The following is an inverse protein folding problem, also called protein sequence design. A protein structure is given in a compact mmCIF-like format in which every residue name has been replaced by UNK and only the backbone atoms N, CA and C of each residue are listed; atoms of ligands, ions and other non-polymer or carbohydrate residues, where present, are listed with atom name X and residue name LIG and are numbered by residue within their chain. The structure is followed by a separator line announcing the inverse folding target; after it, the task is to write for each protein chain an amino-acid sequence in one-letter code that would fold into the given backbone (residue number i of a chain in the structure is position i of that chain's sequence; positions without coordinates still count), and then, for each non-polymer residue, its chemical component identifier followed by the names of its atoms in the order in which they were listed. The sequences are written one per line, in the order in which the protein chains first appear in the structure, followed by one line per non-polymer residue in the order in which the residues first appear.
data_IF_521632736085
#
_entry.id   IF_521632736085
#
_cell.length_a   1.000
_cell.length_b   1.000
_cell.length_c   1.000
_cell.angle_alpha   90.00
_cell.angle_beta   90.00
_cell.angle_gamma   90.00
#
_symmetry.space_group_name_H-M   'P 1'
#
loop_
_entity.id
_entity.type
_entity.pdbx_description
1 polymer ?
#
# COMPACT_ATOMS: atom_id res chain seq x y z
N UNK A 1 15.70 -47.96 12.77
CA UNK A 1 16.88 -47.12 11.09
C UNK A 1 15.62 -47.64 9.74
N UNK A 2 14.92 -46.92 9.54
CA UNK A 2 14.06 -47.17 7.85
C UNK A 2 15.09 -47.31 6.55
N UNK A 3 15.06 -47.86 5.52
CA UNK A 3 15.52 -47.73 4.76
C UNK A 3 15.08 -46.92 3.58
N UNK A 4 15.08 -46.02 2.82
CA UNK A 4 14.21 -45.33 1.70
C UNK A 4 14.89 -45.58 0.39
N UNK A 5 14.33 -45.49 -0.39
CA UNK A 5 14.99 -45.01 -2.15
C UNK A 5 14.14 -43.64 -2.50
N UNK A 6 14.76 -42.62 -2.64
CA UNK A 6 14.21 -41.59 -3.14
C UNK A 6 15.31 -41.10 -4.53
N UNK A 7 14.59 -40.98 -5.23
CA UNK A 7 14.87 -40.79 -7.16
C UNK A 7 16.63 -41.53 -7.02
N UNK A 8 16.28 -43.03 -6.93
CA UNK A 8 17.50 -43.66 -7.39
C UNK A 8 18.54 -43.31 -5.88
N UNK A 9 18.39 -42.65 -4.86
CA UNK A 9 19.53 -42.66 -3.98
C UNK A 9 18.64 -43.33 -2.91
N UNK A 10 19.73 -43.95 -2.25
CA UNK A 10 19.48 -44.57 -0.55
C UNK A 10 19.90 -43.63 0.29
N UNK A 11 18.76 -43.87 1.66
CA UNK A 11 19.01 -43.10 2.94
C UNK A 11 18.49 -43.91 3.77
N UNK A 12 19.34 -44.09 4.95
CA UNK A 12 18.76 -44.65 6.29
C UNK A 12 17.72 -43.50 6.83
N UNK A 13 16.93 -43.30 7.73
CA UNK A 13 16.27 -42.42 8.69
C UNK A 13 15.52 -43.07 9.59
N UNK A 14 15.30 -42.30 10.53
CA UNK A 14 14.32 -42.69 12.05
C UNK A 14 12.70 -42.58 11.89
N UNK A 15 12.68 -43.92 12.37
CA UNK A 15 11.10 -43.86 12.22
C UNK A 15 10.24 -42.83 12.42
N UNK A 16 9.30 -42.62 11.91
CA UNK A 16 8.03 -41.19 12.00
C UNK A 16 9.09 -40.42 10.79
N UNK A 17 10.06 -40.32 10.51
CA UNK A 17 10.54 -39.11 9.22
C UNK A 17 9.98 -39.21 8.39
N UNK A 18 9.03 -38.37 8.14
CA UNK A 18 8.38 -38.12 6.72
C UNK A 18 9.51 -38.23 5.32
N UNK A 19 9.17 -38.48 4.18
CA UNK A 19 9.26 -38.21 2.91
C UNK A 19 9.96 -37.30 2.66
N UNK A 20 9.17 -35.95 2.75
CA UNK A 20 9.66 -34.31 2.46
C UNK A 20 11.31 -34.76 3.37
N UNK A 21 11.09 -34.61 4.90
CA UNK A 21 12.63 -34.81 5.82
C UNK A 21 13.41 -35.62 4.99
N UNK A 22 13.20 -36.56 4.83
CA UNK A 22 14.17 -37.75 4.26
C UNK A 22 14.61 -37.08 3.00
N UNK A 23 13.73 -36.87 1.57
CA UNK A 23 14.51 -36.11 0.73
C UNK A 23 15.17 -34.71 1.10
N UNK A 24 14.64 -33.66 2.00
CA UNK A 24 15.47 -32.85 2.14
C UNK A 24 17.14 -33.11 2.27
N UNK A 25 16.68 -34.19 3.57
CA UNK A 25 18.53 -34.90 3.91
C UNK A 25 19.30 -35.19 2.28
N UNK A 26 18.55 -35.53 1.74
CA UNK A 26 19.28 -35.87 0.66
C UNK A 26 19.50 -34.43 -0.87
N UNK A 27 19.22 -33.54 0.12
CA UNK A 27 18.91 -31.98 -1.22
C UNK A 27 18.17 -32.35 -2.22
N UNK A 28 17.11 -32.82 -1.99
CA UNK A 28 15.97 -33.17 -2.57
C UNK A 28 14.91 -32.35 -2.29
N UNK A 29 14.55 -31.00 -3.27
CA UNK A 29 13.67 -29.64 -2.98
C UNK A 29 12.50 -30.73 -3.66
N UNK A 30 11.27 -30.74 -2.51
CA UNK A 30 9.89 -30.99 -2.85
C UNK A 30 9.24 -29.57 -2.47
N UNK A 31 7.76 -29.05 -3.58
CA UNK A 31 7.74 -28.00 -3.64
C UNK A 31 6.17 -28.26 -2.32
N UNK A 32 6.01 -27.15 -1.30
CA UNK A 32 5.18 -27.42 -0.73
C UNK A 32 4.83 -25.83 -0.12
N UNK A 33 3.10 -26.15 0.31
CA UNK A 33 2.45 -24.82 0.07
C UNK A 33 2.09 -24.51 1.95
N UNK A 34 1.47 -25.66 1.94
CA UNK A 34 0.58 -25.86 3.63
C UNK A 34 1.61 -26.29 4.68
N UNK A 35 2.95 -26.91 4.44
CA UNK A 35 3.79 -27.02 5.51
C UNK A 35 4.59 -26.02 5.86
N UNK A 36 4.47 -26.42 7.62
CA UNK A 36 5.26 -25.61 8.31
C UNK A 36 6.31 -26.44 9.09
N UNK A 37 6.97 -25.99 9.15
CA UNK A 37 8.61 -26.53 10.29
C UNK A 37 8.49 -26.63 10.80
N UNK A 38 8.20 -27.75 12.20
CA UNK A 38 7.69 -27.50 13.47
C UNK A 38 6.67 -27.57 13.45
N UNK A 39 5.42 -27.21 12.76
CA UNK A 39 4.17 -27.04 12.96
C UNK A 39 3.58 -28.83 12.71
N UNK A 40 2.23 -28.60 12.67
CA UNK A 40 0.74 -29.92 12.67
C UNK A 40 1.00 -29.88 11.21
N UNK A 41 0.88 -31.20 10.72
CA UNK A 41 1.09 -32.23 9.32
C UNK A 41 -0.22 -32.13 8.40
N UNK A 42 -0.65 -30.74 8.08
CA UNK A 42 -2.76 -30.89 7.28
C UNK A 42 -2.90 -31.48 6.31
N UNK A 43 -1.56 -31.73 4.95
CA UNK A 43 -1.64 -32.57 4.29
C UNK A 43 -2.83 -32.01 3.39
N UNK A 44 -3.15 -30.81 3.20
CA UNK A 44 -4.22 -30.38 3.05
C UNK A 44 -4.05 -29.50 0.99
N UNK A 45 -3.06 -29.38 0.76
CA UNK A 45 -2.80 -28.49 -0.24
C UNK A 45 -2.08 -29.42 -1.55
N UNK A 46 -1.61 -30.73 -1.32
CA UNK A 46 -1.48 -31.83 -2.11
C UNK A 46 -0.27 -31.30 -3.06
N UNK A 47 0.29 -30.17 -2.66
CA UNK A 47 1.27 -29.25 -3.70
C UNK A 47 2.77 -30.67 -3.40
N UNK A 48 3.15 -30.83 -2.32
CA UNK A 48 3.86 -32.02 -2.12
C UNK A 48 4.09 -33.76 -2.49
N UNK A 49 2.81 -34.05 -3.47
CA UNK A 49 2.86 -34.94 -3.93
C UNK A 49 4.20 -36.02 -4.59
N UNK A 50 4.25 -37.10 -4.42
CA UNK A 50 5.05 -37.94 -4.44
C UNK A 50 5.03 -39.57 -5.06
N UNK A 51 5.59 -39.73 -5.90
CA UNK A 51 4.64 -41.27 -6.42
C UNK A 51 5.45 -42.68 -5.45
N UNK A 52 4.55 -43.08 -4.95
CA UNK A 52 5.14 -44.66 -4.51
C UNK A 52 5.58 -45.53 -5.61
N UNK A 53 6.14 -45.71 -5.96
CA UNK A 53 6.93 -47.08 -6.83
C UNK A 53 6.56 -48.35 -6.36
N UNK A 54 6.62 -48.46 -5.53
CA UNK A 54 6.40 -49.80 -4.47
C UNK A 54 4.22 -50.04 -5.06
N UNK A 55 3.64 -49.00 -4.82
CA UNK A 55 2.27 -49.35 -5.04
C UNK A 55 1.52 -48.14 -6.43
N UNK A 56 2.54 -47.72 -6.92
CA UNK A 56 2.06 -46.63 -7.60
C UNK A 56 1.21 -45.69 -7.37
N UNK A 57 1.15 -45.48 -6.28
CA UNK A 57 0.24 -44.20 -5.96
C UNK A 57 0.51 -42.94 -5.39
N UNK A 58 0.43 -42.10 -5.19
CA UNK A 58 0.79 -40.52 -5.06
C UNK A 58 0.46 -40.60 -3.63
N UNK A 59 1.28 -40.20 -3.14
CA UNK A 59 0.95 -39.35 -1.42
C UNK A 59 1.58 -38.04 -1.57
N UNK A 60 1.53 -37.37 -0.40
CA UNK A 60 1.41 -36.14 0.65
C UNK A 60 2.61 -36.52 1.07
N UNK A 61 4.19 -35.96 0.76
CA UNK A 61 5.22 -36.33 1.15
C UNK A 61 5.43 -35.57 2.66
N UNK A 62 5.02 -34.25 2.68
CA UNK A 62 4.63 -33.67 3.82
C UNK A 62 4.23 -34.34 5.23
N UNK A 63 2.96 -35.28 5.05
CA UNK A 63 2.36 -36.03 6.17
C UNK A 63 3.38 -37.44 6.41
N UNK A 64 3.17 -37.94 5.26
CA UNK A 64 3.49 -39.37 5.02
C UNK A 64 4.64 -39.70 5.71
N UNK A 65 4.44 -40.72 6.63
CA UNK A 65 6.24 -41.25 6.66
C UNK A 65 6.87 -42.47 6.27
N UNK A 66 7.88 -42.34 6.23
CA UNK A 66 8.93 -43.66 5.58
C UNK A 66 8.30 -44.73 6.32
N UNK A 67 8.44 -45.91 5.19
CA UNK A 67 8.31 -47.02 5.81
C UNK A 67 9.51 -47.52 5.09
N UNK A 68 10.04 -49.08 5.61
CA UNK A 68 11.16 -49.59 5.30
C UNK A 68 11.09 -50.51 3.75
N UNK A 69 11.68 -50.16 3.13
CA UNK A 69 12.03 -50.44 1.13
C UNK A 69 11.30 -49.64 0.27
N UNK A 70 10.79 -48.42 0.99
CA UNK A 70 9.78 -47.64 -0.15
C UNK A 70 11.17 -47.09 -1.17
N UNK A 71 10.27 -46.93 -2.49
CA UNK A 71 10.90 -46.49 -3.41
C UNK A 71 10.06 -44.99 -3.72
N UNK A 72 10.19 -44.50 -3.86
CA UNK A 72 9.94 -42.90 -4.15
C UNK A 72 10.21 -41.88 -5.66
N UNK A 73 10.01 -41.79 -6.24
CA UNK A 73 9.96 -40.80 -7.10
C UNK A 73 9.13 -39.46 -6.72
N UNK A 74 9.62 -38.43 -6.99
CA UNK A 74 9.50 -36.79 -6.45
C UNK A 74 9.26 -35.86 -7.42
N UNK A 75 9.63 -36.21 -8.96
CA UNK A 75 9.54 -35.25 -9.96
C UNK A 75 9.50 -36.22 -11.28
N UNK A 76 8.22 -36.59 -11.72
CA UNK A 76 8.10 -37.28 -12.84
C UNK A 76 6.69 -36.57 -13.49
N UNK A 77 6.51 -36.84 -14.55
CA UNK A 77 5.38 -36.35 -15.54
C UNK A 77 4.12 -37.14 -15.03
N UNK A 78 3.57 -37.87 -14.14
CA UNK A 78 2.79 -37.84 -13.36
C UNK A 78 2.46 -37.29 -11.86
N UNK A 79 3.49 -36.74 -10.95
CA UNK A 79 3.59 -35.91 -9.67
C UNK A 79 3.69 -34.81 -10.55
N UNK A 80 4.30 -34.08 -11.54
CA UNK A 80 4.02 -32.58 -11.70
C UNK A 80 2.40 -32.37 -12.35
N UNK A 81 1.65 -33.52 -13.15
CA UNK A 81 0.46 -32.67 -13.61
C UNK A 81 -0.35 -33.24 -12.21
N UNK A 82 -0.56 -33.93 -11.21
CA UNK A 82 -1.06 -33.56 -10.31
C UNK A 82 -0.94 -32.28 -9.08
N UNK A 83 0.45 -31.86 -8.94
CA UNK A 83 0.73 -31.26 -8.02
C UNK A 83 -0.02 -29.57 -8.98
N UNK A 84 0.01 -29.64 -10.31
CA UNK A 84 -0.51 -28.63 -10.91
C UNK A 84 -2.10 -28.76 -10.70
N UNK A 85 -2.64 -29.87 -10.60
CA UNK A 85 -4.28 -29.83 -10.87
C UNK A 85 -4.80 -29.97 -9.53
N UNK A 86 -3.46 -30.14 -8.25
CA UNK A 86 -3.95 -29.46 -7.01
C UNK A 86 -3.77 -27.76 -6.71
N UNK A 87 -2.87 -27.89 -7.12
CA UNK A 87 -3.06 -25.76 -7.87
C UNK A 87 -3.92 -24.87 -8.18
N UNK A 88 -3.99 -25.61 -9.48
CA UNK A 88 -5.37 -25.34 -10.44
C UNK A 88 -6.57 -25.33 -9.69
N UNK A 89 -6.91 -26.10 -8.68
CA UNK A 89 -7.92 -26.40 -7.96
C UNK A 89 -7.92 -25.13 -6.72
N UNK A 90 -6.77 -25.05 -6.10
CA UNK A 90 -6.45 -24.10 -4.51
C UNK A 90 -6.83 -22.73 -5.04
N UNK A 91 -6.26 -22.58 -6.62
CA UNK A 91 -6.52 -20.79 -7.02
C UNK A 91 -7.63 -20.97 -7.79
N UNK A 92 -8.45 -21.84 -8.24
CA UNK A 92 -10.33 -21.23 -9.03
C UNK A 92 -11.32 -21.10 -7.82
N UNK A 93 -10.55 -21.67 -6.63
CA UNK A 93 -11.50 -21.29 -5.34
C UNK A 93 -10.76 -19.99 -4.26
N UNK A 94 -9.46 -19.51 -5.15
CA UNK A 94 -9.02 -18.53 -4.25
C UNK A 94 -10.38 -17.29 -5.05
N UNK A 95 -10.43 -16.38 -3.18
CA UNK A 95 -11.09 -15.17 -3.63
C UNK A 95 -10.45 -13.60 -3.61
N UNK A 96 -9.09 -13.96 -3.42
CA UNK A 96 -7.97 -13.06 -3.62
C UNK A 96 -8.36 -12.10 -2.27
N UNK A 97 -8.85 -12.37 -1.19
CA UNK A 97 -8.95 -11.30 0.32
C UNK A 97 -7.61 -11.68 1.05
N UNK A 98 -6.73 -12.03 0.68
CA UNK A 98 -5.26 -11.62 1.33
C UNK A 98 -4.88 -10.75 2.22
N UNK A 99 -5.78 -9.60 1.27
CA UNK A 99 -5.96 -8.03 2.11
C UNK A 99 -7.21 -7.85 2.22
N UNK A 100 -8.11 -7.25 2.81
CA UNK A 100 -9.07 -6.90 3.50
C UNK A 100 -9.57 -6.55 2.15
N UNK A 101 -10.72 -6.36 1.52
CA UNK A 101 -11.51 -5.33 0.31
C UNK A 101 -11.37 -3.83 0.63
N UNK A 102 -11.78 -3.85 1.86
CA UNK A 102 -11.80 -1.92 2.03
C UNK A 102 -9.98 -1.18 2.34
N UNK A 103 -9.18 -2.17 2.92
CA UNK A 103 -8.02 -1.70 2.66
C UNK A 103 -7.44 -1.51 0.79
N UNK A 104 -8.01 -2.46 0.16
CA UNK A 104 -7.64 -2.68 -1.46
C UNK A 104 -8.20 -1.41 -1.82
N UNK A 105 -9.50 -1.27 -1.63
CA UNK A 105 -10.56 -0.10 -2.28
C UNK A 105 -10.01 1.53 -2.13
N UNK A 106 -9.18 1.45 -0.64
CA UNK A 106 -9.28 2.29 -0.08
C UNK A 106 -7.92 3.26 -0.69
N UNK A 107 -8.16 4.57 -1.64
CA UNK A 107 -7.22 5.05 -2.39
C UNK A 107 -6.11 5.40 -1.55
N UNK A 108 -5.90 5.75 -0.44
CA UNK A 108 -4.38 5.82 0.55
C UNK A 108 -4.11 4.53 0.95
N UNK A 109 -4.93 3.52 0.64
CA UNK A 109 -4.76 1.79 1.37
C UNK A 109 -4.54 2.13 3.10
N UNK A 110 -5.26 2.94 3.69
CA UNK A 110 -5.44 2.84 4.59
C UNK A 110 -5.47 1.36 5.38
N UNK A 111 -4.94 0.89 6.47
CA UNK A 111 -5.22 -0.51 7.39
C UNK A 111 -6.01 -0.22 8.36
N UNK A 112 -7.58 -0.76 7.46
CA UNK A 112 -8.83 -0.20 7.99
C UNK A 112 -9.29 -1.61 9.32
N UNK A 113 -8.26 -2.60 8.50
CA UNK A 113 -8.83 -3.48 9.72
C UNK A 113 -8.19 -3.52 11.19
N UNK A 114 -7.30 -3.03 10.61
CA UNK A 114 -6.31 -2.62 11.95
C UNK A 114 -7.03 -1.62 13.35
N UNK A 115 -7.26 -0.32 12.35
CA UNK A 115 -7.98 0.46 12.93
C UNK A 115 -9.45 0.08 13.35
N UNK A 116 -10.03 -0.68 12.99
CA UNK A 116 -11.27 -1.19 13.66
C UNK A 116 -10.70 -2.01 14.73
N UNK A 117 -10.22 -2.68 14.80
CA UNK A 117 -9.68 -3.61 15.88
C UNK A 117 -9.10 -2.48 17.21
N UNK A 118 -8.46 -1.64 16.95
CA UNK A 118 -8.45 -0.66 17.80
C UNK A 118 -9.07 0.03 18.47
N UNK A 119 -9.98 0.28 17.94
CA UNK A 119 -11.65 1.29 17.84
C UNK A 119 -12.19 0.21 18.95
N UNK A 120 -12.48 -1.08 18.10
CA UNK A 120 -13.21 -2.41 19.17
C UNK A 120 -12.53 -2.36 20.41
N UNK A 121 -11.32 -2.42 20.66
CA UNK A 121 -10.79 -2.54 21.91
C UNK A 121 -10.46 -0.95 22.95
N UNK A 122 -11.19 -0.06 22.44
CA UNK A 122 -10.90 1.33 23.07
C UNK A 122 -9.55 1.88 23.00
N UNK A 123 -8.81 1.34 22.36
CA UNK A 123 -7.22 2.06 22.19
C UNK A 123 -7.76 2.91 20.77
N UNK A 124 -8.03 4.25 21.31
CA UNK A 124 -8.30 5.09 20.10
C UNK A 124 -6.98 5.61 19.84
N UNK A 125 -6.05 5.74 20.48
CA UNK A 125 -4.31 6.66 20.54
C UNK A 125 -3.98 5.95 19.80
N UNK A 126 -3.89 4.48 19.33
CA UNK A 126 -3.01 3.98 18.67
C UNK A 126 -4.46 3.61 17.32
N UNK A 127 -5.27 3.29 17.25
CA UNK A 127 -6.22 3.76 16.05
C UNK A 127 -5.63 4.52 15.07
N UNK A 128 -6.05 6.33 16.40
CA UNK A 128 -5.39 7.38 15.14
C UNK A 128 -3.95 7.21 14.73
N UNK A 129 -2.94 6.61 15.52
CA UNK A 129 -1.91 6.41 14.75
C UNK A 129 -1.84 6.38 13.37
N UNK A 130 -2.67 4.75 13.43
CA UNK A 130 -2.67 3.96 12.17
C UNK A 130 -3.53 4.25 11.01
N UNK A 131 -4.84 5.27 11.32
CA UNK A 131 -5.32 6.28 10.35
C UNK A 131 -4.41 7.08 9.30
N UNK A 132 -3.32 8.24 10.62
CA UNK A 132 -2.77 9.06 10.29
C UNK A 132 -1.44 8.59 10.11
N UNK A 133 -1.11 7.49 9.50
CA UNK A 133 0.11 6.84 8.76
C UNK A 133 -0.22 6.71 7.49
N UNK A 134 -1.23 7.07 6.45
CA UNK A 134 -1.92 6.65 5.52
C UNK A 134 -2.92 8.29 4.98
N UNK A 135 -3.36 8.78 6.19
CA UNK A 135 -4.74 9.62 5.88
C UNK A 135 -4.26 11.02 6.90
N UNK A 136 -3.54 11.80 6.07
CA UNK A 136 -2.80 13.20 6.86
C UNK A 136 -4.29 14.00 8.02
N UNK A 137 -5.70 14.10 7.03
CA UNK A 137 -7.10 14.89 7.12
C UNK A 137 -8.31 14.01 7.64
N UNK A 138 -8.25 12.90 8.87
CA UNK A 138 -8.94 12.02 8.99
C UNK A 138 -10.13 12.47 9.58
N UNK A 139 -10.38 13.36 9.94
CA UNK A 139 -11.92 13.81 10.67
C UNK A 139 -12.20 14.87 9.43
N UNK A 140 -11.72 15.37 8.54
CA UNK A 140 -12.22 15.91 7.49
C UNK A 140 -12.91 14.53 6.18
N UNK A 141 -12.10 13.73 6.00
CA UNK A 141 -12.38 12.75 5.27
C UNK A 141 -13.27 11.74 6.20
N UNK A 142 -13.50 11.91 7.21
CA UNK A 142 -14.98 11.45 8.03
C UNK A 142 -16.00 11.42 7.84
N UNK A 143 -16.16 12.99 7.14
CA UNK A 143 -17.06 13.80 6.86
C UNK A 143 -17.70 13.46 5.56
N UNK A 144 -16.38 13.55 4.70
CA UNK A 144 -16.56 13.99 3.19
C UNK A 144 -16.09 12.66 2.08
N UNK A 145 -15.94 12.13 2.67
CA UNK A 145 -15.19 10.99 1.82
C UNK A 145 -16.56 9.84 1.42
N UNK A 146 -16.81 9.75 -0.36
CA UNK A 146 -17.63 8.54 -0.55
C UNK A 146 -17.73 7.25 -0.19
N UNK A 147 -16.79 7.17 0.69
CA UNK A 147 -16.03 5.52 1.69
C UNK A 147 -16.18 4.56 0.23
N UNK A 148 -15.28 4.35 -0.46
CA UNK A 148 -15.40 3.63 -1.80
C UNK A 148 -14.93 1.98 -0.57
N UNK A 149 -14.56 2.00 0.55
CA UNK A 149 -14.01 1.10 1.15
C UNK A 149 -15.35 0.00 1.73
N UNK A 150 -16.45 0.95 2.07
CA UNK A 150 -17.74 0.46 2.63
C UNK A 150 -18.36 -0.29 1.83
N UNK A 151 -18.01 0.53 0.49
CA UNK A 151 -19.17 -0.13 -1.08
C UNK A 151 -18.41 -1.28 -0.64
N UNK A 152 -17.20 -2.18 -0.40
CA UNK A 152 -16.61 -3.58 -0.79
C UNK A 152 -16.17 -4.02 0.50
N UNK A 153 -17.32 -3.49 1.43
CA UNK A 153 -17.07 -4.37 2.51
C UNK A 153 -17.65 -5.61 2.70
N UNK A 154 -16.91 -7.11 3.11
CA UNK A 154 -17.47 -7.92 3.19
C UNK A 154 -19.00 -8.03 4.17
N UNK A 155 -19.22 -7.94 5.13
CA UNK A 155 -19.85 -7.64 5.93
C UNK A 155 -21.27 -7.36 5.47
N UNK A 156 -21.57 -6.16 3.89
CA UNK A 156 -22.46 -5.91 3.63
C UNK A 156 -23.28 -6.74 2.81
N UNK A 157 -22.72 -8.07 2.91
CA UNK A 157 -23.80 -9.16 2.38
C UNK A 157 -24.44 -10.16 3.81
N UNK A 158 -23.65 -9.13 4.56
CA UNK A 158 -24.54 -10.25 5.70
C UNK A 158 -25.22 -9.81 7.03
N UNK A 159 -24.61 -8.23 7.48
CA UNK A 159 -25.45 -7.46 8.12
C UNK A 159 -25.23 -5.94 8.44
N UNK A 160 -24.67 -5.70 7.08
CA UNK A 160 -24.19 -4.10 6.88
C UNK A 160 -22.67 -4.08 6.41
N UNK A 161 -22.58 -2.92 5.91
CA UNK A 161 -21.05 -2.40 5.80
C UNK A 161 -20.66 -1.55 7.28
N UNK A 162 -19.33 -2.47 7.18
CA UNK A 162 -18.87 -1.61 8.68
C UNK A 162 -18.85 0.02 7.94
N UNK A 163 -19.32 1.11 9.04
CA UNK A 163 -19.12 2.70 8.97
C UNK A 163 -17.87 2.84 9.10
N UNK A 164 -17.02 2.78 8.53
CA UNK A 164 -15.61 3.06 8.31
C UNK A 164 -15.47 4.36 8.44
N UNK A 165 -16.19 5.30 7.31
CA UNK A 165 -15.81 6.68 7.61
C UNK A 165 -16.16 7.50 8.76
N UNK A 166 -17.18 7.18 9.77
CA UNK A 166 -17.43 7.65 11.01
C UNK A 166 -17.40 6.85 11.95
N UNK A 167 -16.06 5.97 12.21
CA UNK A 167 -15.06 5.51 13.00
C UNK A 167 -14.06 6.20 12.73
N UNK A 168 -13.50 6.42 11.51
CA UNK A 168 -12.53 7.22 11.33
C UNK A 168 -12.33 8.31 11.77
N UNK A 169 -13.88 9.20 11.51
CA UNK A 169 -13.75 10.37 12.18
C UNK A 169 -13.91 10.77 13.52
N UNK A 170 -14.60 9.90 14.09
CA UNK A 170 -14.85 9.67 15.71
C UNK A 170 -13.27 9.77 16.36
N UNK A 171 -12.66 8.55 16.00
CA UNK A 171 -11.27 8.69 16.32
C UNK A 171 -10.45 9.83 16.45
N UNK A 172 -10.42 10.52 14.95
CA UNK A 172 -10.08 11.96 14.57
C UNK A 172 -10.21 12.76 15.78
N UNK A 173 -11.60 12.93 15.67
CA UNK A 173 -12.27 14.45 16.65
C UNK A 173 -11.77 13.79 18.49
N UNK A 174 -11.74 12.79 18.36
CA UNK A 174 -11.10 12.42 20.19
C UNK A 174 -9.68 13.10 19.98
N UNK A 175 -8.79 12.75 19.09
CA UNK A 175 -7.71 13.48 18.87
C UNK A 175 -7.65 14.96 18.80
N UNK A 176 -8.58 15.61 18.17
CA UNK A 176 -8.38 16.98 18.17
C UNK A 176 -8.47 17.74 19.49
N UNK A 177 -10.12 17.03 19.79
CA UNK A 177 -10.16 17.26 21.41
C UNK A 177 -9.08 17.47 22.25
N UNK A 178 -8.35 16.34 22.43
CA UNK A 178 -7.23 16.29 23.34
C UNK A 178 -6.11 16.93 23.33
N UNK A 179 -5.42 16.80 22.02
CA UNK A 179 -3.72 17.33 21.28
C UNK A 179 -4.35 18.20 19.91
N UNK A 180 -4.38 19.72 20.46
CA UNK A 180 -4.50 20.75 19.38
C UNK A 180 -3.12 20.60 18.56
N UNK A 181 -2.31 19.95 18.82
CA UNK A 181 -1.00 19.84 18.03
C UNK A 181 -0.55 18.53 17.59
N UNK A 182 0.17 18.53 16.54
CA UNK A 182 1.15 17.35 16.12
C UNK A 182 2.17 16.93 17.07
N UNK A 183 1.90 15.58 17.49
CA UNK A 183 2.72 15.32 18.86
C UNK A 183 3.80 13.97 17.59
N UNK A 184 3.48 14.10 16.24
CA UNK A 184 3.87 13.11 15.67
C UNK A 184 5.57 13.08 15.56
N UNK A 185 5.75 11.85 15.85
CA UNK A 185 7.72 11.88 15.43
C UNK A 185 8.31 12.22 14.20
N UNK A 186 9.18 12.79 14.08
CA UNK A 186 9.56 13.26 13.13
C UNK A 186 10.88 12.26 12.81
N UNK A 187 11.43 12.18 11.51
CA UNK A 187 12.49 12.19 11.05
C UNK A 187 13.52 13.08 11.57
N UNK A 188 14.53 13.34 12.70
CA UNK A 188 15.69 13.56 12.43
C UNK A 188 16.80 13.62 11.24
N UNK A 189 16.57 14.21 10.59
CA UNK A 189 18.03 14.18 9.25
C UNK A 189 18.88 15.47 9.66
N UNK A 190 19.97 15.08 9.06
CA UNK A 190 21.26 16.09 9.02
C UNK A 190 20.69 17.37 8.56
N UNK A 191 20.83 18.26 8.89
CA UNK A 191 20.52 19.50 8.54
C UNK A 191 21.04 19.57 6.61
N UNK A 192 22.36 19.09 6.54
CA UNK A 192 23.26 19.17 5.51
C UNK A 192 22.28 18.16 4.69
N UNK A 193 21.39 17.01 4.90
CA UNK A 193 20.81 16.13 3.77
C UNK A 193 19.34 16.99 4.14
N UNK A 194 18.75 17.75 4.00
CA UNK A 194 17.46 18.19 4.30
C UNK A 194 17.22 19.06 2.63
N UNK A 195 16.06 18.93 2.61
CA UNK A 195 16.05 19.16 1.37
C UNK A 195 14.54 20.46 1.27
N UNK A 196 14.20 21.47 -0.10
CA UNK A 196 13.48 22.10 0.32
C UNK A 196 12.71 22.01 -0.88
N UNK A 197 11.27 21.80 -0.44
CA UNK A 197 10.28 21.73 -1.35
C UNK A 197 9.24 22.93 -1.59
N UNK A 198 8.71 23.11 -2.93
CA UNK A 198 8.14 24.35 -3.18
C UNK A 198 6.78 23.10 -3.58
N UNK A 199 5.46 23.77 -2.69
CA UNK A 199 4.28 23.25 -3.35
C UNK A 199 2.85 24.15 -3.07
N UNK A 200 2.90 24.49 -4.56
CA UNK A 200 2.06 25.44 -5.09
C UNK A 200 -0.04 24.60 -5.07
N UNK A 201 -0.91 25.44 -4.26
CA UNK A 201 -1.28 24.86 -3.74
C UNK A 201 -1.74 24.06 -2.12
N UNK A 202 -2.51 24.69 -1.34
CA UNK A 202 -2.42 24.55 -0.12
C UNK A 202 -4.39 24.19 -0.23
N UNK A 203 -4.33 22.68 -1.03
CA UNK A 203 -5.76 21.95 -0.81
C UNK A 203 -5.00 20.92 -0.54
N UNK A 204 -6.03 19.87 -0.66
CA UNK A 204 -6.00 17.99 0.25
C UNK A 204 -5.13 17.34 -0.78
N UNK A 205 -4.46 17.63 -1.96
CA UNK A 205 -3.02 16.91 -2.80
C UNK A 205 -2.12 17.77 -1.87
N UNK A 206 -1.92 19.22 -1.93
CA UNK A 206 -1.00 19.97 -0.95
C UNK A 206 -0.48 19.76 0.04
N UNK A 207 -1.57 19.57 1.44
CA UNK A 207 -1.50 19.80 2.48
C UNK A 207 -0.92 18.40 3.21
N UNK A 208 -1.16 17.16 2.03
CA UNK A 208 -1.04 15.32 2.38
C UNK A 208 0.86 15.89 1.91
N UNK A 209 0.89 16.02 0.96
CA UNK A 209 2.05 16.00 0.40
C UNK A 209 3.39 17.42 1.07
N UNK A 210 2.78 18.23 1.56
CA UNK A 210 3.31 18.92 2.95
C UNK A 210 3.58 18.05 3.89
N UNK A 211 2.68 17.63 5.00
CA UNK A 211 2.67 16.68 6.01
C UNK A 211 3.49 15.07 5.92
N UNK A 212 3.18 14.49 4.25
CA UNK A 212 4.48 13.29 4.77
C UNK A 212 5.90 13.61 4.35
N UNK A 213 5.60 14.69 3.57
CA UNK A 213 7.62 15.07 3.48
C UNK A 213 8.06 15.69 4.93
N UNK A 214 7.12 16.54 5.15
CA UNK A 214 7.50 16.97 6.87
C UNK A 214 8.16 15.94 7.92
N UNK A 215 7.21 14.63 7.75
CA UNK A 215 7.41 13.54 8.30
C UNK A 215 8.52 12.87 7.74
N UNK A 216 9.13 12.92 6.89
CA UNK A 216 10.66 12.86 6.68
C UNK A 216 11.87 13.41 7.10
N UNK A 217 11.57 14.53 7.32
CA UNK A 217 12.98 15.66 7.86
C UNK A 217 13.20 16.67 7.05
N UNK A 218 12.18 16.95 5.94
CA UNK A 218 12.78 18.08 4.95
C UNK A 218 11.51 19.03 4.99
N UNK A 219 12.09 20.35 4.26
CA UNK A 219 11.29 21.47 4.66
C UNK A 219 10.12 21.72 3.20
N UNK A 220 9.02 22.47 3.99
CA UNK A 220 7.81 22.57 2.94
C UNK A 220 7.56 24.06 2.80
N UNK A 221 7.44 25.01 1.68
CA UNK A 221 6.67 26.13 1.65
C UNK A 221 5.38 25.75 0.59
N UNK A 222 4.66 26.24 1.36
CA UNK A 222 3.22 26.01 0.03
C UNK A 222 3.27 27.46 0.21
N UNK A 223 2.65 27.75 -1.45
CA UNK A 223 2.32 29.01 -2.00
C UNK A 223 0.78 28.63 -2.47
N UNK A 224 -0.32 29.56 -1.51
CA UNK A 224 -1.83 29.34 -1.98
C UNK A 224 -2.17 30.60 -2.24
N UNK A 225 -2.62 31.03 -3.97
CA UNK A 225 -3.70 31.82 -3.81
C UNK A 225 -4.57 32.93 -3.09
N UNK A 226 -5.42 31.99 -2.47
CA UNK A 226 -6.30 32.74 -1.46
C UNK A 226 -5.68 33.04 -0.13
N UNK A 227 -6.39 33.50 0.88
CA UNK A 227 -5.63 33.87 1.82
C UNK A 227 -6.08 32.99 2.90
N UNK A 228 -7.30 31.37 2.48
CA UNK A 228 -7.30 30.25 3.58
C UNK A 228 -6.59 29.20 2.82
N UNK A 229 -6.20 28.32 3.68
CA UNK A 229 -6.13 26.77 3.66
C UNK A 229 -7.13 26.17 3.62
N UNK A 230 -7.48 25.19 2.44
CA UNK A 230 -7.51 24.35 2.63
C UNK A 230 -8.68 23.81 1.19
N UNK A 231 -8.44 24.79 0.04
CA UNK A 231 -8.97 24.90 -1.15
C UNK A 231 -10.35 24.54 -1.73
N UNK A 232 -10.74 23.71 -2.26
CA UNK A 232 -12.11 22.64 -2.39
C UNK A 232 -12.54 22.47 -1.57
N UNK A 233 -12.11 22.21 -0.61
CA UNK A 233 -12.82 21.59 0.86
C UNK A 233 -13.85 22.93 1.93
N UNK A 234 -13.03 23.73 1.45
CA UNK A 234 -13.67 25.62 1.83
C UNK A 234 -15.22 25.51 1.00
N UNK A 235 -15.07 24.73 -0.09
CA UNK A 235 -16.53 24.77 -0.91
C UNK A 235 -17.59 24.18 -0.36
N UNK A 236 -17.19 23.30 0.73
CA UNK A 236 -18.46 22.44 1.33
C UNK A 236 -19.27 23.34 2.09
N UNK A 237 -20.33 22.57 1.99
CA UNK A 237 -21.35 23.45 3.05
C UNK A 237 -21.02 23.40 4.55
N UNK A 238 -20.76 23.92 5.77
CA UNK A 238 -21.02 23.98 6.75
C UNK A 238 -21.75 23.00 7.35
N UNK A 239 -23.00 22.61 6.93
CA UNK A 239 -23.51 21.35 7.50
C UNK A 239 -22.89 19.74 7.48
N UNK A 240 -21.99 19.71 6.35
CA UNK A 240 -21.20 18.93 6.36
C UNK A 240 -20.08 18.64 6.61
N UNK A 241 -19.18 19.68 6.48
CA UNK A 241 -17.78 20.10 6.56
C UNK A 241 -17.88 21.32 7.39
N UNK A 242 -18.13 21.10 9.35
CA UNK A 242 -18.10 22.75 10.59
C UNK A 242 -16.82 23.28 9.85
N UNK A 243 -16.37 24.48 9.67
CA UNK A 243 -15.23 25.33 9.56
C UNK A 243 -14.17 24.74 10.59
N UNK A 244 -14.90 25.04 11.85
CA UNK A 244 -13.62 24.44 12.89
C UNK A 244 -13.19 23.42 13.00
N UNK A 245 -13.77 22.38 12.51
CA UNK A 245 -13.00 20.83 12.33
C UNK A 245 -12.23 21.27 11.40
N UNK A 246 -12.51 21.97 10.23
CA UNK A 246 -11.56 22.37 8.78
C UNK A 246 -10.21 23.08 9.49
N UNK A 247 -10.72 23.99 10.10
CA UNK A 247 -9.65 24.39 10.46
C UNK A 247 -8.35 23.79 11.53
N UNK A 248 -8.76 23.43 12.60
CA UNK A 248 -8.21 22.49 13.50
C UNK A 248 -7.17 21.59 12.80
N UNK A 249 -8.40 20.83 11.97
CA UNK A 249 -7.61 19.20 11.17
C UNK A 249 -6.40 20.08 10.14
N UNK A 250 -6.87 21.05 9.89
CA UNK A 250 -5.28 21.72 9.07
C UNK A 250 -4.52 22.26 9.81
N UNK A 251 -4.63 23.00 11.12
CA UNK A 251 -3.78 23.61 12.42
C UNK A 251 -2.60 22.00 12.52
N UNK A 252 -3.04 21.14 13.05
CA UNK A 252 -2.88 20.00 13.22
C UNK A 252 -1.89 19.48 12.02
N UNK A 253 -2.15 19.60 10.69
CA UNK A 253 -1.00 18.86 9.71
C UNK A 253 -0.07 19.89 9.88
N UNK A 254 0.04 21.12 10.10
CA UNK A 254 1.18 22.53 10.24
C UNK A 254 2.35 21.88 11.23
N UNK A 255 3.25 21.07 10.41
CA UNK A 255 4.91 20.85 11.34
C UNK A 255 5.55 22.15 11.69
N UNK A 256 6.53 22.57 12.17
CA UNK A 256 7.81 23.33 12.54
C UNK A 256 8.03 23.71 10.96
N UNK A 257 8.50 23.10 9.73
CA UNK A 257 9.12 22.76 8.78
C UNK A 257 8.52 23.42 7.63
N UNK A 258 7.01 23.04 7.95
CA UNK A 258 5.87 23.44 7.34
C UNK A 258 5.40 25.14 7.23
N UNK A 259 5.88 26.28 5.98
CA UNK A 259 5.51 27.54 6.09
C UNK A 259 4.18 27.14 5.01
N UNK A 260 3.14 28.25 5.32
CA UNK A 260 2.52 28.88 4.03
C UNK A 260 2.29 30.49 3.44
N UNK A 261 2.60 30.50 2.48
CA UNK A 261 2.41 31.99 1.90
C UNK A 261 1.09 32.09 1.66
N UNK A 262 0.52 32.79 2.05
CA UNK A 262 -1.19 32.92 1.24
C UNK A 262 -1.25 34.19 0.61
N UNK A 263 -2.07 34.26 -0.40
CA UNK A 263 -2.09 35.60 -1.77
C UNK A 263 -0.99 35.45 -2.49
N UNK A 264 -0.66 34.30 -2.86
CA UNK A 264 0.92 34.27 -4.05
C UNK A 264 0.04 33.60 -4.63
N UNK A 265 -0.31 34.33 -6.04
CA UNK A 265 -0.96 33.71 -7.15
C UNK A 265 0.69 33.75 -8.15
N UNK A 266 0.66 32.80 -8.18
CA UNK A 266 2.07 31.74 -8.96
C UNK A 266 1.93 31.65 -10.40
N UNK A 267 2.36 32.71 -10.46
CA UNK A 267 2.57 33.01 -12.38
C UNK A 267 3.57 32.31 -12.93
N UNK A 268 4.00 32.29 -14.36
CA UNK A 268 5.48 31.48 -14.86
C UNK A 268 6.27 32.36 -14.58
N UNK A 269 6.62 33.51 -14.74
CA UNK A 269 8.03 33.87 -13.81
C UNK A 269 8.52 33.46 -12.16
N UNK A 270 7.05 33.63 -11.55
CA UNK A 270 7.56 32.89 -10.04
C UNK A 270 7.87 31.71 -9.77
N UNK A 271 7.17 30.79 -10.89
CA UNK A 271 7.15 29.45 -11.46
C UNK A 271 8.39 28.82 -11.04
N UNK A 272 8.99 30.03 -12.53
CA UNK A 272 10.66 29.30 -13.19
C UNK A 272 11.47 29.74 -11.58
N UNK A 273 11.19 30.78 -11.11
CA UNK A 273 12.42 31.34 -9.50
C UNK A 273 11.78 29.88 -8.54
N UNK A 274 10.59 29.76 -8.67
CA UNK A 274 10.88 28.04 -7.56
C UNK A 274 11.43 27.52 -7.81
N UNK A 275 11.57 27.08 -9.12
CA UNK A 275 12.16 25.27 -9.95
C UNK A 275 14.37 25.89 -9.18
N UNK A 276 14.32 27.24 -9.74
CA UNK A 276 15.76 27.62 -9.43
C UNK A 276 16.41 27.60 -7.55
N UNK A 277 14.97 27.76 -6.62
CA UNK A 277 15.39 28.01 -5.57
C UNK A 277 14.88 26.50 -4.13
N UNK A 278 14.32 25.77 -5.08
CA UNK A 278 13.79 24.54 -4.55
C UNK A 278 14.33 23.71 -5.45
N UNK A 279 14.39 22.07 -4.26
CA UNK A 279 15.06 20.97 -4.51
C UNK A 279 13.79 20.34 -5.40
N UNK A 280 12.72 20.72 -5.27
CA UNK A 280 11.60 20.12 -5.56
C UNK A 280 10.55 20.97 -6.03
N UNK A 281 10.01 21.01 -6.57
CA UNK A 281 8.50 21.74 -6.93
C UNK A 281 7.10 21.20 -6.80
N UNK A 282 6.43 20.60 -6.21
CA UNK A 282 5.07 20.65 -6.61
C UNK A 282 3.91 20.89 -6.60
N UNK A 283 3.24 20.56 -8.71
CA UNK A 283 2.03 21.53 -8.28
C UNK A 283 0.68 20.53 -7.92
N UNK A 284 0.27 21.40 -7.25
CA UNK A 284 -1.63 20.73 -6.96
C UNK A 284 -2.36 21.45 -6.43
N UNK A 285 -2.34 22.78 -7.32
CA UNK A 285 -3.16 24.14 -7.77
C UNK A 285 -4.59 23.41 -7.84
N UNK A 286 -4.88 22.12 -7.88
CA UNK A 286 -6.25 21.82 -8.79
C UNK A 286 -6.46 21.89 -9.59
N UNK A 287 -7.45 22.03 -10.76
CA UNK A 287 -7.52 21.70 -12.58
C UNK A 287 -7.39 23.20 -12.73
N UNK A 288 -6.28 22.77 -14.13
CA UNK A 288 -6.13 23.99 -14.96
C UNK A 288 -7.17 24.73 -16.01
N UNK A 289 -7.51 25.63 -15.69
CA UNK A 289 -7.81 26.63 -16.46
C UNK A 289 -7.71 27.00 -18.03
N UNK A 290 -6.25 26.95 -18.05
CA UNK A 290 -5.30 27.39 -19.15
C UNK A 290 -4.39 26.22 -19.80
N UNK A 291 -4.18 26.33 -21.57
CA UNK A 291 -3.95 25.22 -21.69
C UNK A 291 -1.91 25.63 -21.32
N UNK A 292 -1.78 27.07 -20.76
CA UNK A 292 -0.46 27.29 -21.14
C UNK A 292 0.69 26.26 -19.55
N UNK A 293 -0.25 25.87 -18.84
CA UNK A 293 0.90 25.14 -17.45
C UNK A 293 2.40 25.34 -17.01
N UNK A 294 2.30 26.44 -17.64
CA UNK A 294 3.98 26.67 -17.40
C UNK A 294 5.22 25.97 -17.93
N UNK A 295 4.98 25.66 -19.00
CA UNK A 295 5.93 24.41 -20.12
C UNK A 295 5.47 23.36 -19.98
N UNK A 296 5.06 22.79 -19.25
CA UNK A 296 4.85 21.42 -18.39
C UNK A 296 4.06 21.12 -19.69
N UNK A 297 3.92 19.49 -20.19
CA UNK A 297 3.06 18.84 -21.32
C UNK A 297 2.10 18.93 -20.75
N UNK A 298 0.86 18.97 -21.36
CA UNK A 298 -0.21 18.67 -21.11
C UNK A 298 -0.89 17.48 -21.76
N UNK A 299 -1.64 16.49 -21.14
CA UNK A 299 -3.10 15.58 -21.36
C UNK A 299 -4.34 15.96 -21.79
N UNK A 300 -4.97 15.23 -22.07
CA UNK A 300 -6.42 14.62 -21.98
C UNK A 300 -7.06 14.91 -20.49
N UNK A 301 -6.33 14.95 -19.24
CA UNK A 301 -6.97 14.79 -18.33
C UNK A 301 -6.58 15.69 -17.20
N UNK A 302 -5.36 16.88 -17.46
CA UNK A 302 -4.67 17.63 -16.80
C UNK A 302 -2.66 17.36 -17.09
N UNK A 303 -2.53 17.73 -16.00
CA UNK A 303 -0.42 17.60 -16.55
C UNK A 303 0.00 16.23 -17.11
N UNK A 304 0.85 16.02 -17.73
CA UNK A 304 0.82 14.85 -17.83
C UNK A 304 2.15 14.44 -16.82
N UNK A 305 2.02 13.11 -16.62
CA UNK A 305 3.28 12.38 -15.23
C UNK A 305 3.49 11.73 -15.37
N UNK A 306 4.55 10.86 -15.10
CA UNK A 306 5.39 9.73 -15.61
C UNK A 306 4.72 9.11 -14.26
N UNK A 307 3.99 7.85 -14.90
CA UNK A 307 3.13 6.92 -13.74
C UNK A 307 4.01 6.50 -12.67
N UNK A 308 3.75 6.15 -11.39
CA UNK A 308 4.71 6.04 -10.23
C UNK A 308 5.01 7.20 -9.68
N UNK A 309 5.64 8.11 -10.19
CA UNK A 309 6.78 9.03 -9.79
C UNK A 309 6.16 10.39 -9.79
N UNK A 310 4.93 10.48 -10.96
CA UNK A 310 4.72 12.34 -10.61
C UNK A 310 5.47 13.28 -10.98
N UNK A 311 6.36 13.03 -12.03
CA UNK A 311 7.73 13.36 -12.45
C UNK A 311 7.08 14.35 -13.95
N UNK A 312 6.69 15.20 -14.42
CA UNK A 312 6.26 15.97 -15.15
C UNK A 312 7.26 15.78 -16.72
N UNK A 313 6.87 16.85 -17.41
CA UNK A 313 7.66 17.29 -18.71
C UNK A 313 8.97 18.06 -17.92
N UNK A 314 9.05 18.68 -17.01
CA UNK A 314 10.16 19.49 -16.39
C UNK A 314 10.57 19.00 -15.64
N UNK A 315 12.04 19.02 -15.37
CA UNK A 315 12.92 18.35 -14.01
C UNK A 315 12.32 19.15 -12.74
N UNK A 316 12.58 18.68 -12.14
CA UNK A 316 12.42 18.74 -10.59
C UNK A 316 10.83 19.02 -10.55
N UNK A 317 10.39 19.45 -11.55
CA UNK A 317 8.84 19.33 -11.20
C UNK A 317 8.02 18.19 -11.19
N UNK A 318 6.65 18.07 -10.37
CA UNK A 318 6.16 17.41 -10.12
C UNK A 318 4.59 17.33 -9.91
N UNK A 319 3.97 16.77 -10.36
CA UNK A 319 2.31 17.34 -10.41
C UNK A 319 1.48 16.21 -9.67
N UNK A 320 0.38 16.52 -8.90
CA UNK A 320 -0.21 15.47 -8.26
C UNK A 320 -1.94 16.41 -8.12
N UNK A 321 -2.94 14.92 -7.47
CA UNK A 321 -4.57 15.51 -7.23
C UNK A 321 -4.96 16.12 -8.85
N UNK A 322 -5.86 16.96 -8.38
CA UNK A 322 -6.83 17.00 -9.66
C UNK A 322 -5.56 17.99 -10.86
N UNK A 323 -4.52 18.51 -10.64
CA UNK A 323 -3.77 18.88 -11.43
C UNK A 323 -3.45 18.21 -12.50
N UNK A 324 -3.68 16.84 -12.14
CA UNK A 324 -3.04 15.66 -13.28
C UNK A 324 -4.20 14.82 -13.70
N UNK A 325 -5.60 15.00 -13.01
CA UNK A 325 -6.42 14.60 -13.36
C UNK A 325 -7.91 15.11 -12.73
N UNK A 326 -8.61 15.91 -12.71
CA UNK A 326 -10.18 16.27 -12.10
C UNK A 326 -10.81 14.94 -11.34
N UNK A 327 -10.81 15.32 -10.38
CA UNK A 327 -11.82 13.87 -9.56
C UNK A 327 -12.38 14.75 -8.02
N UNK A 328 -13.58 14.19 -8.26
CA UNK A 328 -14.45 14.52 -6.77
C UNK A 328 -13.93 14.16 -5.13
N UNK A 329 -12.90 13.02 -5.74
CA UNK A 329 -13.00 11.88 -4.09
C UNK A 329 -11.61 12.48 -3.77
N UNK A 330 -11.60 13.28 -2.44
CA UNK A 330 -10.19 13.74 -1.84
C UNK A 330 -9.61 12.88 -1.48
N UNK A 331 -9.62 11.60 -1.11
CA UNK A 331 -8.87 10.86 -0.31
C UNK A 331 -7.79 9.86 -1.61
N UNK A 332 -8.66 10.37 -3.17
CA UNK A 332 -7.49 10.00 -4.01
C UNK A 332 -6.26 11.46 -4.11
N UNK A 333 -6.65 12.67 -3.75
CA UNK A 333 -5.75 13.69 -3.37
C UNK A 333 -4.85 13.57 -2.31
N UNK A 334 -5.60 12.80 -1.51
CA UNK A 334 -4.76 12.76 -0.22
C UNK A 334 -3.21 11.63 -0.87
N UNK A 335 -3.68 10.34 -1.28
CA UNK A 335 -3.04 9.40 -1.31
C UNK A 335 -1.97 9.80 -2.46
N UNK A 336 -2.09 10.74 -3.51
CA UNK A 336 -0.98 11.15 -4.55
C UNK A 336 0.06 11.66 -3.80
N UNK A 337 -0.18 12.80 -2.36
CA UNK A 337 0.55 12.99 -1.50
C UNK A 337 1.35 12.58 -0.65
N UNK A 338 0.80 11.53 -0.31
CA UNK A 338 1.59 10.73 0.24
C UNK A 338 2.35 9.46 -0.24
N UNK A 339 2.12 9.45 -1.27
CA UNK A 339 2.78 8.27 -2.92
C UNK A 339 4.01 9.12 -3.25
N UNK A 340 3.06 10.39 -3.27
CA UNK A 340 4.52 11.62 -3.92
C UNK A 340 5.80 11.72 -2.95
N UNK A 341 5.55 12.14 -1.69
CA UNK A 341 6.42 12.60 -0.72
C UNK A 341 7.41 10.96 -0.59
N UNK A 342 7.06 9.44 -0.52
CA UNK A 342 7.83 8.60 -0.38
C UNK A 342 8.68 8.52 -1.89
N UNK A 343 8.02 8.53 -2.71
CA UNK A 343 9.07 8.86 -3.84
C UNK A 343 10.08 10.64 -4.46
N UNK A 344 10.08 11.33 -3.83
CA UNK A 344 11.04 12.44 -3.07
C UNK A 344 11.90 12.37 -2.31
N UNK A 345 11.58 11.55 -1.22
CA UNK A 345 12.57 10.69 0.26
C UNK A 345 13.45 10.08 -0.83
N UNK A 346 13.03 9.06 -1.21
CA UNK A 346 13.97 8.22 -2.06
C UNK A 346 14.87 8.96 -3.24
N UNK A 347 14.34 9.60 -3.84
CA UNK A 347 14.96 10.53 -4.66
C UNK A 347 15.75 11.35 -4.20
N UNK A 348 15.51 12.13 -3.20
CA UNK A 348 16.64 12.93 -2.11
C UNK A 348 17.75 12.11 -1.53
N UNK A 349 17.63 10.86 -1.05
CA UNK A 349 18.99 10.19 -0.73
C UNK A 349 19.32 9.93 -1.74
N UNK A 350 18.50 8.99 -2.68
CA UNK A 350 19.80 7.75 -3.74
C UNK A 350 19.97 8.65 -4.37
N UNK A 351 19.44 10.15 -5.64
CA UNK A 351 19.69 10.91 -6.53
C UNK A 351 18.76 10.18 -7.81
N UNK A 352 18.19 8.99 -7.70
CA UNK A 352 17.45 8.33 -8.55
C UNK A 352 15.37 8.18 -8.55
N UNK A 353 15.46 8.73 -9.65
CA UNK A 353 13.91 8.42 -9.16
C UNK A 353 13.24 7.38 -9.62
N UNK A 354 12.78 6.47 -8.46
CA UNK A 354 12.03 5.17 -8.56
C UNK A 354 10.46 5.12 -8.53
N UNK A 355 10.16 4.64 -8.93
CA UNK A 355 8.26 4.28 -9.08
C UNK A 355 8.38 3.92 -7.60
N UNK A 356 6.95 4.14 -6.96
CA UNK A 356 6.62 3.18 -5.55
C UNK A 356 6.33 1.89 -6.11
N UNK A 357 6.68 1.01 -5.33
CA UNK A 357 6.80 -0.64 -5.59
C UNK A 357 5.29 -0.82 -6.17
N UNK A 358 4.69 -1.56 -7.02
CA UNK A 358 3.42 -2.24 -7.28
C UNK A 358 2.94 -2.28 -5.79
N UNK A 359 1.70 -2.42 -5.57
CA UNK A 359 0.87 -2.57 -4.45
C UNK A 359 0.45 -4.14 -4.88
N UNK A 360 0.94 -4.42 -3.43
CA UNK A 360 0.63 -6.05 -3.54
C UNK A 360 -0.58 -6.76 -4.12
N UNK A 361 -1.17 -7.23 -4.92
CA UNK A 361 -2.28 -7.68 -5.56
C UNK A 361 -2.76 -8.94 -5.57
N UNK A 362 -3.52 -9.47 -4.51
CA UNK A 362 -4.37 -11.12 -4.16
C UNK A 362 -5.29 -11.43 -4.96
N UNK A 363 -5.23 -10.92 -6.13
CA UNK A 363 -6.42 -11.12 -7.22
C UNK A 363 -5.68 -11.73 -7.80
N UNK A 364 -5.61 -13.52 -8.28
CA UNK A 364 -4.89 -14.15 -8.92
C UNK A 364 -5.97 -14.29 -10.42
N UNK A 365 -5.72 -13.85 -11.36
CA UNK A 365 -6.43 -14.52 -12.76
C UNK A 365 -6.32 -15.92 -12.73
N UNK A 366 -6.49 -16.66 -13.81
CA UNK A 366 -6.09 -17.57 -14.24
C UNK A 366 -4.36 -17.85 -14.53
N UNK A 367 -3.04 -18.62 -14.36
CA UNK A 367 -2.39 -18.70 -14.61
C UNK A 367 -1.96 -19.27 -15.64
N UNK A 368 -1.22 -18.83 -16.16
CA UNK A 368 -0.57 -19.26 -17.34
C UNK A 368 0.47 -20.42 -17.22
N UNK A 369 0.72 -20.95 -18.26
CA UNK A 369 1.13 -22.48 -18.42
C UNK A 369 2.68 -22.47 -17.71
N UNK A 370 3.21 -21.00 -18.31
CA UNK A 370 4.39 -20.68 -17.89
C UNK A 370 5.02 -20.20 -16.06
N UNK A 371 3.88 -19.54 -15.81
CA UNK A 371 3.46 -19.41 -14.55
C UNK A 371 3.91 -20.63 -13.33
N UNK A 372 3.48 -22.08 -13.64
CA UNK A 372 2.97 -23.19 -13.12
C UNK A 372 4.42 -23.55 -12.52
N UNK A 373 5.14 -23.65 -13.80
CA UNK A 373 6.79 -24.09 -13.41
C UNK A 373 7.69 -23.27 -12.56
N UNK A 374 7.38 -21.91 -12.39
CA UNK A 374 7.92 -21.22 -11.18
C UNK A 374 7.08 -21.72 -9.81
N UNK A 375 6.14 -22.44 -9.94
CA UNK A 375 5.66 -22.11 -8.53
C UNK A 375 5.70 -23.45 -8.21
N UNK A 376 6.12 -24.79 -8.96
CA UNK A 376 6.30 -26.10 -8.96
C UNK A 376 7.60 -26.74 -8.99
N UNK A 377 8.83 -26.21 -9.12
CA UNK A 377 9.94 -25.93 -8.93
C UNK A 377 10.33 -26.38 -7.19
#
# INVERSE_FOLDING_TARGET
MLKVKINNREIEVDEGTTILEAAGKLGITIPTMCHLEGGEKFASCMICLVKDMGNGRLVPSCSMPVIDGMDIVTDDAECHEARKAALELLLSEHVGDCEAPCQGLCPAHMDIPMMNRLIASGDFDKAIEVIRRDIPIPAILGRICPAPCEAGCRRKEMDGSVSICLLKGFAADRQLAKEPKRATARIDLDPAKRKKVAIIGAGPAGLSAAYFIDLRGHSVDIFEKTLETGGAMRGISEEKLPREVLDREIEYLLGENIRINHGYDVNKRIFDQLRDDYDAVVVANGGWQDTGAWGMKMGKSGVEVEPGTYLTSLENVFAIGNAIRASKVSVRSVAHGKELAAVLDRYFLSGVLERNEERFNSKFGKLVEEEYDEYLK
#
